data_IF_981863752841
#
_entry.id   IF_981863752841
#
_cell.length_a   1.000
_cell.length_b   1.000
_cell.length_c   1.000
_cell.angle_alpha   90.00
_cell.angle_beta   90.00
_cell.angle_gamma   90.00
#
_symmetry.space_group_name_H-M   'P 1'
#
loop_
_entity.id
_entity.type
_entity.pdbx_description
1 polymer ?
#
# COMPACT_ATOMS: atom_id res chain seq x y z
N UNK A 1 -0.37 -16.98 10.64
CA UNK A 1 0.44 -17.91 10.40
C UNK A 1 0.70 -18.78 10.94
N UNK A 2 1.79 -18.73 11.85
CA UNK A 2 2.09 -19.77 12.79
C UNK A 2 1.61 -20.86 12.87
N UNK A 3 0.50 -20.07 14.22
CA UNK A 3 -0.40 -21.35 14.17
C UNK A 3 -1.66 -22.35 13.04
N UNK A 4 -1.50 -21.16 11.83
CA UNK A 4 -2.02 -22.12 11.04
C UNK A 4 -1.24 -23.17 9.85
N UNK A 5 0.05 -22.50 9.70
CA UNK A 5 1.36 -23.72 10.02
C UNK A 5 1.27 -25.11 10.35
N UNK A 6 0.98 -24.84 12.26
CA UNK A 6 0.86 -26.23 13.40
C UNK A 6 0.14 -26.91 13.37
N UNK A 7 -1.20 -26.49 12.96
CA UNK A 7 -2.74 -27.12 12.43
C UNK A 7 -2.50 -27.75 10.74
N UNK A 8 -1.87 -27.34 10.27
CA UNK A 8 -1.29 -28.19 8.81
C UNK A 8 -0.88 -28.83 8.71
N UNK A 9 0.24 -28.85 9.77
CA UNK A 9 1.82 -30.15 9.84
C UNK A 9 1.09 -31.32 10.72
N UNK A 10 0.38 -30.98 11.64
CA UNK A 10 -0.31 -32.00 13.09
C UNK A 10 -1.73 -32.30 12.50
N UNK A 11 -2.55 -31.31 12.50
CA UNK A 11 -3.82 -31.47 12.45
C UNK A 11 -4.43 -32.02 10.85
N UNK A 12 -3.95 -31.67 10.07
CA UNK A 12 -4.50 -32.26 8.39
C UNK A 12 -4.00 -33.74 8.35
N UNK A 13 -2.89 -34.13 8.18
CA UNK A 13 -2.17 -35.37 8.44
C UNK A 13 -3.15 -36.54 9.59
N UNK A 14 -3.43 -35.63 10.54
CA UNK A 14 -3.91 -36.54 12.12
C UNK A 14 -5.51 -37.24 11.15
N UNK A 15 -5.72 -35.70 10.54
CA UNK A 15 -7.89 -36.17 10.04
C UNK A 15 -7.21 -37.02 8.66
N UNK A 16 -6.13 -36.80 8.36
CA UNK A 16 -6.24 -37.90 7.15
C UNK A 16 -5.87 -39.24 7.31
N UNK A 17 -5.16 -39.60 8.27
CA UNK A 17 -4.61 -40.83 8.60
C UNK A 17 -5.97 -41.13 9.47
N UNK A 18 -6.83 -40.62 10.38
CA UNK A 18 -8.00 -41.35 11.26
C UNK A 18 -8.88 -41.72 9.83
N UNK A 19 -8.86 -40.86 8.52
CA UNK A 19 -10.24 -41.09 7.69
C UNK A 19 -9.61 -42.50 7.01
N UNK A 20 -8.46 -42.17 6.41
CA UNK A 20 -7.73 -43.70 5.56
C UNK A 20 -8.04 -44.94 6.43
N UNK A 21 -7.55 -45.15 7.86
CA UNK A 21 -7.67 -46.10 8.81
C UNK A 21 -9.09 -47.19 8.14
N UNK A 22 -10.01 -46.34 7.93
CA UNK A 22 -11.12 -46.96 7.50
C UNK A 22 -10.95 -48.32 6.70
N UNK A 23 -11.09 -49.63 6.70
CA UNK A 23 -10.84 -50.18 5.32
C UNK A 23 -11.64 -50.13 3.84
N UNK A 24 -12.86 -49.71 4.37
CA UNK A 24 -13.93 -49.12 3.18
C UNK A 24 -13.02 -47.71 2.28
N UNK A 25 -12.44 -47.10 2.65
CA UNK A 25 -11.89 -45.74 2.28
C UNK A 25 -10.59 -46.02 1.63
N UNK A 26 -10.17 -46.96 2.16
CA UNK A 26 -8.48 -47.80 1.17
C UNK A 26 -9.20 -48.11 -0.21
N UNK A 27 -9.88 -49.05 0.08
CA UNK A 27 -10.40 -49.58 -1.29
C UNK A 27 -10.80 -48.97 -2.11
N UNK A 28 -11.96 -47.44 -1.74
CA UNK A 28 -12.27 -46.95 -2.49
C UNK A 28 -11.27 -45.84 -2.93
N UNK A 29 -10.44 -45.53 -2.61
CA UNK A 29 -8.67 -44.95 -2.41
C UNK A 29 -7.98 -45.79 -3.78
N UNK A 30 -8.02 -47.16 -3.34
CA UNK A 30 -7.35 -47.74 -5.01
C UNK A 30 -7.67 -47.77 -6.03
N UNK A 31 -9.41 -48.40 -5.81
CA UNK A 31 -9.75 -47.75 -7.19
C UNK A 31 -10.47 -46.80 -7.75
N UNK A 32 -10.01 -45.71 -7.04
CA UNK A 32 -9.84 -43.99 -7.54
C UNK A 32 -8.68 -44.04 -7.96
N UNK A 33 -7.60 -44.27 -7.28
CA UNK A 33 -6.30 -44.17 -7.98
C UNK A 33 -6.14 -45.18 -9.58
N UNK A 34 -6.62 -46.42 -9.62
CA UNK A 34 -6.41 -47.08 -11.13
C UNK A 34 -7.31 -46.09 -12.04
N UNK A 35 -8.47 -45.40 -11.61
CA UNK A 35 -9.09 -45.07 -12.72
C UNK A 35 -8.79 -43.31 -12.68
N UNK A 36 -8.00 -42.72 -12.19
CA UNK A 36 -6.83 -41.31 -12.03
C UNK A 36 -5.79 -41.74 -13.12
N UNK A 37 -4.87 -43.01 -13.02
CA UNK A 37 -3.93 -43.32 -13.98
C UNK A 37 -4.43 -43.73 -15.37
N UNK A 38 -5.93 -44.31 -15.30
CA UNK A 38 -6.16 -44.59 -16.36
C UNK A 38 -6.88 -43.64 -16.89
N UNK A 39 -7.79 -42.53 -16.17
CA UNK A 39 -8.16 -40.91 -16.66
C UNK A 39 -7.12 -40.01 -17.77
N UNK A 40 -8.04 -40.21 -18.87
CA UNK A 40 -7.20 -39.56 -20.14
C UNK A 40 -6.42 -38.06 -18.94
N UNK A 41 -5.73 -37.57 -19.16
CA UNK A 41 -5.28 -35.91 -18.44
C UNK A 41 -6.64 -34.91 -18.87
N UNK A 42 -6.72 -34.22 -17.97
CA UNK A 42 -7.57 -33.27 -18.01
C UNK A 42 -7.97 -32.33 -18.90
N UNK A 43 -8.73 -31.52 -19.36
CA UNK A 43 -8.72 -30.21 -20.25
C UNK A 43 -7.62 -29.12 -19.67
N UNK A 44 -7.68 -29.40 -18.38
CA UNK A 44 -6.71 -28.16 -18.13
C UNK A 44 -5.51 -28.40 -18.02
N UNK A 45 -5.32 -29.68 -17.67
CA UNK A 45 -3.65 -30.47 -17.71
C UNK A 45 -3.24 -30.14 -18.89
N UNK A 46 -3.96 -30.43 -19.76
CA UNK A 46 -3.35 -30.54 -21.61
C UNK A 46 -3.26 -28.95 -21.81
N UNK A 47 -4.49 -28.05 -21.22
CA UNK A 47 -4.70 -26.41 -21.64
C UNK A 47 -2.83 -26.11 -20.41
N UNK A 48 -2.82 -25.93 -19.82
CA UNK A 48 -1.24 -25.92 -18.84
C UNK A 48 -0.09 -26.10 -19.36
N UNK A 49 0.12 -27.35 -19.43
CA UNK A 49 1.31 -27.82 -20.66
C UNK A 49 1.37 -27.60 -22.23
N UNK A 50 0.12 -27.38 -22.68
CA UNK A 50 0.26 -26.48 -23.84
C UNK A 50 0.99 -25.11 -23.83
N UNK A 51 0.39 -24.52 -22.50
CA UNK A 51 0.60 -23.09 -22.63
C UNK A 51 2.16 -22.80 -22.21
N UNK A 52 2.79 -23.46 -21.16
CA UNK A 52 4.00 -23.88 -20.56
C UNK A 52 4.76 -24.17 -22.03
N UNK A 53 4.65 -25.13 -22.64
CA UNK A 53 5.76 -25.64 -23.84
C UNK A 53 5.84 -24.54 -25.06
N UNK A 54 4.78 -23.99 -25.38
CA UNK A 54 4.37 -22.39 -26.16
C UNK A 54 5.44 -21.83 -25.64
N UNK A 55 5.55 -20.80 -24.51
CA UNK A 55 6.34 -20.52 -23.63
C UNK A 55 7.75 -20.59 -23.98
N UNK A 56 8.24 -21.79 -23.76
CA UNK A 56 9.31 -22.63 -23.71
C UNK A 56 9.95 -22.16 -25.08
N UNK A 57 9.39 -22.87 -26.14
CA UNK A 57 9.92 -23.15 -27.35
C UNK A 57 9.92 -21.34 -28.13
N UNK A 58 9.14 -20.25 -27.79
CA UNK A 58 8.83 -18.86 -27.89
C UNK A 58 9.59 -17.85 -26.80
N UNK A 59 11.07 -18.54 -26.11
CA UNK A 59 10.94 -17.82 -25.08
C UNK A 59 11.80 -16.57 -25.41
N UNK A 60 12.19 -16.16 -26.01
CA UNK A 60 12.99 -15.10 -26.35
C UNK A 60 11.92 -14.03 -26.83
N UNK A 61 11.01 -14.67 -27.47
CA UNK A 61 9.53 -13.70 -27.37
C UNK A 61 8.52 -13.29 -26.25
N UNK A 62 8.37 -14.26 -25.44
CA UNK A 62 8.09 -14.45 -24.24
C UNK A 62 8.43 -13.69 -23.02
N UNK A 63 10.18 -13.26 -23.17
CA UNK A 63 10.70 -12.16 -22.32
C UNK A 63 10.48 -11.37 -22.96
N UNK A 64 10.45 -10.80 -24.03
CA UNK A 64 11.09 -9.33 -24.46
C UNK A 64 9.82 -9.09 -24.32
N UNK A 65 8.82 -9.59 -24.66
CA UNK A 65 7.69 -9.08 -24.29
C UNK A 65 7.25 -8.57 -23.20
N UNK A 66 7.50 -9.80 -21.71
CA UNK A 66 7.32 -9.25 -20.51
C UNK A 66 8.45 -8.23 -20.39
N UNK A 67 9.39 -8.45 -20.93
CA UNK A 67 9.94 -6.50 -20.32
C UNK A 67 9.63 -5.56 -21.03
N UNK A 68 8.77 -5.45 -21.82
CA UNK A 68 8.03 -4.51 -22.63
C UNK A 68 6.75 -4.31 -21.98
N UNK A 69 6.32 -5.40 -21.41
CA UNK A 69 4.92 -4.92 -20.48
C UNK A 69 5.62 -4.22 -19.27
N UNK A 70 6.40 -4.56 -18.88
CA UNK A 70 7.29 -4.37 -17.65
C UNK A 70 7.51 -2.83 -17.52
N UNK A 71 8.49 -2.57 -18.45
CA UNK A 71 8.48 -1.02 -18.64
C UNK A 71 7.79 0.16 -18.51
N UNK A 72 6.74 -0.52 -19.54
CA UNK A 72 5.13 -0.42 -19.59
C UNK A 72 4.47 0.46 -18.54
N UNK A 73 4.66 -0.71 -17.19
CA UNK A 73 3.95 -0.71 -16.20
C UNK A 73 4.78 0.20 -15.04
N UNK A 74 5.97 0.29 -15.37
CA UNK A 74 6.95 1.40 -15.17
C UNK A 74 6.51 2.80 -15.13
N UNK A 75 6.80 2.99 -16.27
CA UNK A 75 6.45 4.61 -16.90
C UNK A 75 5.00 4.87 -16.75
N UNK A 76 3.92 4.11 -16.58
CA UNK A 76 2.20 4.05 -16.12
C UNK A 76 2.28 4.58 -14.84
N UNK A 77 3.23 3.87 -14.03
CA UNK A 77 3.43 3.67 -12.57
C UNK A 77 3.79 5.30 -12.09
N UNK A 78 4.57 5.90 -12.73
CA UNK A 78 5.13 7.74 -12.77
C UNK A 78 4.25 8.38 -12.53
N UNK A 79 3.00 8.02 -12.70
CA UNK A 79 1.27 8.84 -13.41
C UNK A 79 0.24 8.79 -11.97
N UNK A 80 0.68 7.70 -11.17
CA UNK A 80 -0.11 7.10 -10.09
C UNK A 80 -0.39 7.97 -9.24
N UNK A 81 -1.42 8.60 -8.75
CA UNK A 81 -2.02 9.82 -7.80
C UNK A 81 -1.85 9.03 -6.80
N UNK A 82 -1.77 9.49 -5.42
CA UNK A 82 -2.64 9.19 -3.89
C UNK A 82 -3.86 9.85 -3.81
N UNK A 83 -4.74 9.12 -3.07
CA UNK A 83 -5.80 9.82 -2.61
C UNK A 83 -5.98 9.78 -0.85
N UNK A 84 -6.28 10.83 -0.12
CA UNK A 84 -6.11 11.14 1.03
C UNK A 84 -7.94 11.18 1.55
N UNK A 85 -8.56 11.64 0.56
CA UNK A 85 -10.40 12.14 0.81
C UNK A 85 -10.64 10.49 1.41
N UNK A 86 -10.88 10.74 2.68
CA UNK A 86 -11.90 9.52 3.36
C UNK A 86 -13.28 9.84 2.73
N UNK A 87 -13.78 10.84 2.28
CA UNK A 87 -15.50 10.61 2.25
C UNK A 87 -15.36 10.28 0.42
N UNK A 88 -14.37 10.31 -0.17
CA UNK A 88 -14.73 9.50 -1.60
C UNK A 88 -14.25 8.09 -1.14
N UNK A 89 -14.23 7.71 -0.13
CA UNK A 89 -13.78 6.48 -0.08
C UNK A 89 -15.25 5.45 0.48
N UNK A 90 -16.27 6.54 1.04
CA UNK A 90 -17.36 5.96 1.70
C UNK A 90 -18.50 6.06 0.65
N UNK A 91 -19.28 5.14 0.65
CA UNK A 91 -20.86 5.48 -0.36
C UNK A 91 -21.60 6.50 0.16
N UNK A 92 -21.89 7.14 -1.13
CA UNK A 92 -22.31 8.29 -1.03
C UNK A 92 -24.07 8.51 -0.12
N UNK A 93 -24.71 7.61 -0.30
CA UNK A 93 -25.84 7.05 0.05
C UNK A 93 -25.89 6.54 1.33
N UNK A 94 -24.45 6.26 2.35
CA UNK A 94 -24.23 6.06 4.09
C UNK A 94 -25.13 7.46 4.78
N UNK A 95 -25.79 7.39 5.92
CA UNK A 95 -25.85 8.29 6.44
C UNK A 95 -24.94 9.25 7.08
N UNK A 96 -23.90 8.32 7.73
CA UNK A 96 -22.60 9.39 7.78
C UNK A 96 -22.16 10.27 6.36
N UNK A 97 -22.43 9.92 5.48
CA UNK A 97 -21.59 10.56 4.43
C UNK A 97 -22.53 11.92 3.63
N UNK A 98 -24.43 11.39 4.04
CA UNK A 98 -25.12 12.06 3.49
C UNK A 98 -25.12 13.59 4.68
N UNK A 99 -24.89 13.48 6.27
CA UNK A 99 -24.75 14.05 7.07
C UNK A 99 -23.21 14.94 7.11
N UNK A 100 -22.22 14.43 6.65
CA UNK A 100 -21.06 15.43 6.18
C UNK A 100 -21.19 16.43 5.45
N UNK A 101 -21.80 15.96 4.06
CA UNK A 101 -22.21 17.22 3.17
C UNK A 101 -22.89 17.77 3.46
N UNK A 102 -24.28 17.26 4.24
CA UNK A 102 -25.10 18.55 4.84
C UNK A 102 -24.44 19.65 5.88
N UNK A 103 -23.63 19.32 6.21
CA UNK A 103 -22.47 19.85 7.65
C UNK A 103 -21.46 20.92 7.14
N UNK A 104 -21.14 20.06 5.66
CA UNK A 104 -20.21 21.03 5.04
C UNK A 104 -20.67 21.93 4.05
N UNK A 105 -21.73 21.70 3.59
CA UNK A 105 -23.06 22.68 3.02
C UNK A 105 -23.38 24.18 3.75
N UNK A 106 -23.93 23.52 4.87
CA UNK A 106 -24.48 24.44 5.74
C UNK A 106 -23.49 25.35 6.77
N UNK A 107 -22.18 24.83 7.17
CA UNK A 107 -21.06 25.17 8.13
C UNK A 107 -19.89 25.38 7.71
N UNK A 108 -19.74 24.75 6.57
CA UNK A 108 -18.40 25.66 5.72
C UNK A 108 -17.08 24.93 6.26
N UNK A 109 -16.98 23.34 6.08
CA UNK A 109 -15.94 22.96 6.22
C UNK A 109 -15.86 21.93 7.53
N UNK A 110 -15.28 21.09 7.99
CA UNK A 110 -15.35 20.42 9.42
C UNK A 110 -14.08 19.76 9.72
N UNK A 111 -13.02 20.39 8.98
CA UNK A 111 -11.98 20.06 9.27
C UNK A 111 -10.85 21.20 9.63
N UNK A 112 -10.17 21.04 11.41
CA UNK A 112 -9.65 21.54 11.51
C UNK A 112 -8.52 21.84 11.74
N UNK A 113 -7.71 22.70 11.85
CA UNK A 113 -6.57 22.95 11.61
C UNK A 113 -5.76 23.17 12.91
N UNK A 114 -4.45 23.18 13.44
CA UNK A 114 -4.18 24.23 14.63
C UNK A 114 -2.62 24.49 14.37
N UNK A 115 -2.23 25.19 14.94
CA UNK A 115 -0.86 25.84 15.10
C UNK A 115 -0.66 25.86 16.48
N UNK A 116 0.26 25.17 17.38
CA UNK A 116 0.62 25.02 19.00
C UNK A 116 1.25 26.57 18.82
N UNK A 117 1.20 26.92 19.82
CA UNK A 117 2.24 27.99 19.67
C UNK A 117 2.78 28.18 21.12
N UNK A 118 4.43 28.08 21.23
CA UNK A 118 5.27 27.92 22.45
C UNK A 118 5.89 29.10 22.57
N UNK A 119 6.20 29.41 23.98
CA UNK A 119 7.44 30.49 24.32
C UNK A 119 6.12 31.60 25.67
N UNK A 120 6.80 32.88 25.28
CA UNK A 120 6.02 33.68 25.99
C UNK A 120 4.44 34.25 25.42
N UNK A 121 3.52 33.03 25.38
CA UNK A 121 2.30 33.56 24.86
C UNK A 121 1.73 34.31 25.10
N UNK A 122 1.56 34.79 26.75
CA UNK A 122 0.93 35.44 27.84
C UNK A 122 1.52 36.71 27.37
N UNK A 123 2.52 37.25 26.35
CA UNK A 123 3.30 38.88 26.37
C UNK A 123 2.35 39.64 24.91
N UNK A 124 3.03 40.45 25.26
CA UNK A 124 2.31 41.17 23.81
C UNK A 124 2.93 40.92 22.69
N UNK A 125 3.94 40.27 23.02
CA UNK A 125 4.93 39.61 21.65
C UNK A 125 4.66 38.87 20.82
N UNK A 126 4.08 37.77 22.06
CA UNK A 126 3.30 36.77 21.57
C UNK A 126 1.94 36.69 20.87
N UNK A 127 0.80 37.31 21.38
CA UNK A 127 -0.01 37.60 21.26
C UNK A 127 -0.18 38.88 19.85
N UNK A 128 1.24 38.95 19.74
CA UNK A 128 1.01 40.00 17.87
C UNK A 128 1.50 39.09 16.58
N UNK A 129 2.54 37.90 17.32
CA UNK A 129 3.01 37.00 16.98
C UNK A 129 1.65 36.04 15.85
N UNK A 130 0.84 35.46 16.84
CA UNK A 130 -1.01 34.95 16.59
C UNK A 130 -1.36 35.97 15.40
N UNK A 131 -1.52 37.34 16.41
CA UNK A 131 -1.98 38.07 14.81
C UNK A 131 -1.82 38.14 13.75
N UNK A 132 -0.38 37.80 13.58
CA UNK A 132 0.16 38.52 12.38
C UNK A 132 0.29 36.89 11.37
N UNK A 133 0.80 35.82 12.17
CA UNK A 133 0.06 34.75 11.57
C UNK A 133 -1.08 34.33 11.09
N UNK A 134 -2.45 34.85 11.85
CA UNK A 134 -3.46 34.85 11.22
C UNK A 134 -3.65 35.49 10.13
N UNK A 135 -3.53 37.00 10.49
CA UNK A 135 -3.34 37.94 8.90
C UNK A 135 -2.59 37.41 7.86
N UNK A 136 -1.69 36.76 8.24
CA UNK A 136 -0.77 36.13 7.23
C UNK A 136 -1.40 35.40 6.15
N UNK A 137 -2.44 34.20 7.18
CA UNK A 137 -2.78 33.17 6.64
C UNK A 137 -4.38 33.49 6.16
N UNK A 138 -4.97 34.60 6.73
CA UNK A 138 -6.05 34.94 6.18
C UNK A 138 -5.87 35.95 4.98
N UNK A 139 -4.48 36.64 4.51
CA UNK A 139 -4.04 37.13 3.61
C UNK A 139 -3.82 36.75 2.20
N UNK A 140 -3.88 35.13 2.44
CA UNK A 140 -3.65 33.86 1.49
C UNK A 140 -4.30 33.79 0.40
N UNK A 141 -4.08 34.49 -1.23
CA UNK A 141 -4.74 33.79 -2.15
C UNK A 141 -5.34 32.64 -2.66
N UNK A 142 -4.57 31.80 -2.14
CA UNK A 142 -4.82 30.08 -2.40
C UNK A 142 -6.43 29.98 -1.98
N UNK A 143 -6.78 29.17 -3.44
CA UNK A 143 -8.28 28.88 -3.24
C UNK A 143 -8.19 27.40 -3.90
N UNK A 144 -9.36 26.33 -3.18
CA UNK A 144 -9.55 25.43 -3.84
C UNK A 144 -9.80 25.20 -4.67
N UNK A 145 -10.25 23.74 -5.05
CA UNK A 145 -10.44 23.32 -6.79
C UNK A 145 -11.80 23.66 -6.71
N UNK A 146 -12.96 24.72 -6.01
CA UNK A 146 -13.83 24.95 -5.93
C UNK A 146 -13.98 26.59 -6.24
N UNK A 147 -13.03 27.12 -6.22
CA UNK A 147 -12.67 28.13 -6.07
C UNK A 147 -12.68 29.37 -4.93
N UNK A 148 -13.33 28.50 -3.63
CA UNK A 148 -13.07 29.01 -2.50
C UNK A 148 -12.02 29.13 -2.02
N UNK A 149 -11.84 30.43 -1.23
CA UNK A 149 -10.65 30.42 -0.19
C UNK A 149 -9.96 29.37 0.97
N UNK A 150 -8.82 29.15 0.64
CA UNK A 150 -8.41 27.84 1.53
C UNK A 150 -8.44 28.40 2.91
N UNK A 151 -7.94 29.71 3.45
CA UNK A 151 -8.32 30.40 4.66
C UNK A 151 -8.54 31.31 4.72
N UNK A 152 -9.71 31.38 5.15
CA UNK A 152 -10.61 32.70 5.84
C UNK A 152 -10.16 33.74 7.18
N UNK A 153 -10.31 34.68 7.22
CA UNK A 153 -9.65 35.32 8.96
C UNK A 153 -10.94 35.20 9.61
N UNK A 154 -11.57 34.68 9.39
CA UNK A 154 -13.28 34.85 10.04
C UNK A 154 -13.26 33.44 10.60
N UNK A 155 -12.67 32.36 10.28
CA UNK A 155 -12.49 31.09 10.42
C UNK A 155 -11.09 30.89 11.43
N UNK A 156 -10.09 31.64 11.47
CA UNK A 156 -9.17 31.46 12.33
C UNK A 156 -9.50 32.42 13.42
N UNK A 157 -9.21 31.25 15.05
CA UNK A 157 -9.30 31.95 16.14
C UNK A 157 -8.46 31.65 16.93
N UNK A 158 -7.65 32.40 17.68
CA UNK A 158 -6.59 32.67 18.96
C UNK A 158 -6.95 33.27 19.87
N UNK A 159 -5.88 33.10 21.45
CA UNK A 159 -6.06 33.72 22.50
C UNK A 159 -5.90 35.68 21.80
N UNK A 160 -5.62 35.58 21.30
CA UNK A 160 -4.71 37.11 20.46
C UNK A 160 -6.72 37.93 20.42
N UNK A 161 -7.37 36.88 19.74
CA UNK A 161 -8.60 37.75 19.13
C UNK A 161 -9.39 37.73 20.46
N UNK A 162 -9.15 36.90 21.28
CA UNK A 162 -9.98 37.12 22.17
C UNK A 162 -9.86 37.67 23.33
N UNK A 163 -8.30 38.51 23.61
CA UNK A 163 -7.88 39.48 24.31
C UNK A 163 -8.16 40.75 24.07
N UNK A 164 -7.87 40.92 22.45
CA UNK A 164 -8.25 42.06 21.08
C UNK A 164 -9.90 42.39 21.38
N UNK A 165 -10.71 41.20 21.76
CA UNK A 165 -12.17 41.51 21.32
C UNK A 165 -12.39 42.23 22.60
N UNK A 166 -12.12 41.50 23.75
CA UNK A 166 -12.28 42.22 25.40
C UNK A 166 -11.79 43.44 25.71
N UNK A 167 -10.59 43.74 25.11
CA UNK A 167 -9.99 45.04 25.92
C UNK A 167 -9.44 46.26 24.32
N UNK A 168 -10.47 45.58 23.11
CA UNK A 168 -10.05 46.15 21.97
C UNK A 168 -8.50 46.80 21.59
N UNK A 169 -7.83 46.19 21.74
CA UNK A 169 -6.51 46.22 21.63
C UNK A 169 -5.51 45.63 22.34
N UNK A 170 -4.10 44.54 21.86
CA UNK A 170 -3.45 44.30 22.59
C UNK A 170 -2.67 45.04 23.82
N UNK A 171 -2.92 44.50 24.85
CA UNK A 171 -2.19 45.32 25.84
C UNK A 171 -0.53 45.46 25.91
N UNK A 172 0.15 46.68 26.28
CA UNK A 172 1.11 46.63 26.23
C UNK A 172 2.31 46.21 27.21
N UNK A 173 1.75 45.78 28.29
CA UNK A 173 2.56 44.40 29.23
C UNK A 173 2.09 43.15 29.31
N UNK A 174 2.82 42.40 29.78
CA UNK A 174 2.51 41.39 29.93
C UNK A 174 1.30 40.91 31.57
N UNK A 175 1.67 42.00 32.27
CA UNK A 175 1.04 41.82 34.01
C UNK A 175 -0.95 42.60 32.95
N UNK A 176 -0.61 42.86 32.20
CA UNK A 176 -2.46 44.05 31.75
C UNK A 176 -2.77 42.87 30.83
N UNK A 177 -2.48 42.08 29.84
CA UNK A 177 -2.91 40.77 29.61
C UNK A 177 -3.25 39.57 30.47
N UNK A 178 -2.27 39.14 31.59
CA UNK A 178 -2.94 38.67 32.78
C UNK A 178 -3.91 39.15 33.42
N UNK A 179 -4.39 40.36 33.38
CA UNK A 179 -5.75 40.87 34.32
C UNK A 179 -6.79 41.02 33.20
N UNK A 180 -6.59 41.15 31.75
CA UNK A 180 -7.45 41.00 31.06
C UNK A 180 -8.00 39.53 31.21
N UNK A 181 -7.07 37.96 30.98
CA UNK A 181 -7.59 37.07 31.32
C UNK A 181 -8.33 36.87 31.99
N UNK A 182 -7.67 37.08 33.41
CA UNK A 182 -8.08 37.20 35.05
C UNK A 182 -9.61 37.69 34.92
N UNK A 183 -9.86 38.66 34.90
CA UNK A 183 -10.89 39.33 34.33
C UNK A 183 -12.39 38.57 33.67
N UNK A 184 -11.39 37.91 33.09
CA UNK A 184 -12.21 37.36 32.01
C UNK A 184 -12.76 35.55 32.79
N UNK A 185 -11.83 35.08 33.57
CA UNK A 185 -12.07 33.78 34.42
C UNK A 185 -12.97 34.04 35.70
N UNK A 186 -13.37 35.52 36.05
CA UNK A 186 -14.36 35.60 37.48
C UNK A 186 -15.64 35.57 36.21
N UNK A 187 -16.12 35.69 35.14
CA UNK A 187 -17.43 35.73 34.69
C UNK A 187 -17.98 34.21 34.26
N UNK A 188 -19.26 33.99 34.13
CA UNK A 188 -20.04 32.38 34.22
C UNK A 188 -19.53 32.06 32.95
N UNK A 189 -18.65 31.97 32.25
CA UNK A 189 -18.16 31.17 30.65
C UNK A 189 -16.58 30.65 31.15
N UNK A 190 -16.35 29.79 31.67
CA UNK A 190 -15.53 29.48 31.53
C UNK A 190 -14.74 28.55 30.58
N UNK A 191 -15.85 27.42 30.12
CA UNK A 191 -15.40 27.21 29.42
C UNK A 191 -14.38 26.77 27.76
N UNK A 192 -15.12 27.83 27.10
CA UNK A 192 -14.50 28.30 26.01
C UNK A 192 -12.48 28.80 26.08
N UNK A 193 -12.44 29.17 27.40
CA UNK A 193 -10.69 29.62 27.93
C UNK A 193 -10.31 28.57 28.30
N UNK A 194 -10.73 27.51 28.54
CA UNK A 194 -9.95 26.30 29.18
C UNK A 194 -9.40 25.33 28.00
N UNK A 195 -9.88 25.90 26.41
CA UNK A 195 -9.56 25.12 25.20
C UNK A 195 -8.37 25.95 24.63
N UNK A 196 -8.18 27.31 25.00
CA UNK A 196 -7.47 28.03 24.74
C UNK A 196 -5.75 28.26 25.78
N UNK A 197 -6.03 27.98 26.76
CA UNK A 197 -5.24 28.10 28.14
C UNK A 197 -5.37 26.72 28.51
N UNK A 198 -4.46 26.21 28.99
CA UNK A 198 -3.94 25.05 29.98
C UNK A 198 -3.52 25.76 31.40
N UNK A 199 -4.11 25.90 32.28
CA UNK A 199 -3.20 26.15 33.54
C UNK A 199 -2.04 25.24 33.59
N UNK A 200 -2.05 24.41 33.06
CA UNK A 200 -0.92 23.87 33.99
C UNK A 200 0.27 23.76 32.60
N UNK A 201 0.17 24.38 31.44
CA UNK A 201 1.15 25.01 30.94
C UNK A 201 0.88 26.02 30.32
N UNK A 202 1.31 27.49 30.74
CA UNK A 202 0.74 28.85 30.55
C UNK A 202 1.55 29.35 29.20
N UNK A 203 2.84 29.01 29.18
CA UNK A 203 3.70 29.01 28.10
C UNK A 203 3.37 28.28 26.44
N UNK A 204 2.31 27.86 26.53
CA UNK A 204 1.53 26.69 25.48
C UNK A 204 0.27 27.81 25.18
N UNK A 205 -0.37 27.89 24.16
CA UNK A 205 -1.52 27.92 23.40
C UNK A 205 -1.64 27.69 22.06
N UNK A 206 -2.31 27.62 21.52
CA UNK A 206 -3.14 27.35 19.86
C UNK A 206 -3.64 28.14 19.20
N UNK A 207 -3.64 28.28 18.17
CA UNK A 207 -4.29 28.76 16.52
C UNK A 207 -5.48 27.84 16.33
N UNK A 208 -6.43 27.93 16.01
CA UNK A 208 -7.43 26.85 15.74
C UNK A 208 -8.20 27.70 14.41
N UNK A 209 -7.58 26.93 13.13
CA UNK A 209 -8.36 27.14 11.82
C UNK A 209 -9.05 26.34 11.11
N UNK A 210 -10.21 26.57 11.37
CA UNK A 210 -11.20 26.26 10.25
C UNK A 210 -11.15 26.04 9.11
N UNK A 211 -10.78 24.89 8.43
CA UNK A 211 -10.20 24.81 6.63
C UNK A 211 -11.14 23.88 6.23
N UNK A 212 -12.37 24.52 4.87
CA UNK A 212 -12.86 23.76 3.82
C UNK A 212 -12.15 22.26 3.58
N UNK A 213 -12.71 21.48 3.94
CA UNK A 213 -12.57 20.68 3.33
C UNK A 213 -12.31 20.15 1.77
N UNK A 214 -10.92 19.96 1.41
CA UNK A 214 -10.85 20.28 -0.16
C UNK A 214 -10.25 18.26 -0.84
N UNK A 215 -9.76 18.77 -1.94
CA UNK A 215 -8.69 17.40 -2.46
C UNK A 215 -7.38 17.45 -1.27
N UNK A 216 -6.41 16.44 -1.82
CA UNK A 216 -5.71 15.91 -1.62
C UNK A 216 -4.55 17.35 -1.77
N UNK A 217 -4.68 17.74 -3.34
CA UNK A 217 -4.23 19.09 -3.37
C UNK A 217 -4.26 20.14 -2.42
N UNK A 218 -5.35 20.77 -1.99
CA UNK A 218 -5.86 21.56 -0.49
C UNK A 218 -5.22 20.91 0.02
N UNK A 219 -4.77 19.52 1.00
CA UNK A 219 -4.79 19.66 1.98
C UNK A 219 -3.21 19.83 2.19
N UNK A 220 -2.21 19.60 0.80
CA UNK A 220 -1.05 19.82 0.69
C UNK A 220 -0.71 21.01 0.84
N UNK A 221 -1.82 22.30 0.29
CA UNK A 221 -1.53 23.78 -0.23
C UNK A 221 -1.72 24.40 1.40
N UNK A 222 -2.96 23.50 2.30
CA UNK A 222 -3.17 23.97 3.78
C UNK A 222 -1.49 23.65 4.73
N UNK A 223 -1.12 22.52 4.43
CA UNK A 223 -0.52 21.98 5.09
C UNK A 223 0.99 22.98 4.80
N UNK A 224 1.50 23.16 3.59
CA UNK A 224 2.67 23.77 3.17
C UNK A 224 2.24 25.23 3.59
N UNK A 225 1.62 25.77 3.36
CA UNK A 225 1.37 27.69 3.77
C UNK A 225 0.98 27.39 5.34
N UNK A 226 0.59 26.62 5.87
CA UNK A 226 0.62 26.99 7.55
C UNK A 226 1.93 26.83 7.83
N UNK A 227 3.27 25.85 7.49
CA UNK A 227 4.46 25.77 7.82
C UNK A 227 5.16 26.94 7.13
N UNK A 228 4.91 27.36 5.95
CA UNK A 228 5.97 28.48 5.87
C UNK A 228 5.04 29.73 6.36
N UNK A 229 4.07 29.74 6.35
CA UNK A 229 4.04 30.95 7.48
C UNK A 229 4.42 31.43 8.95
N UNK A 230 3.97 30.00 9.87
CA UNK A 230 4.77 29.43 11.25
C UNK A 230 6.13 29.81 10.91
N UNK A 231 6.84 29.25 9.97
CA UNK A 231 8.37 29.50 10.13
C UNK A 231 8.63 31.02 10.10
N UNK A 232 7.91 31.90 9.24
CA UNK A 232 8.05 33.24 8.82
C UNK A 232 7.88 34.11 10.25
N UNK A 233 6.84 33.65 10.87
CA UNK A 233 6.26 34.54 12.01
C UNK A 233 7.46 34.26 13.42
N UNK A 234 7.65 33.12 13.56
CA UNK A 234 8.76 32.59 14.40
C UNK A 234 10.76 32.93 14.36
N UNK A 235 10.74 33.61 13.22
CA UNK A 235 11.57 33.83 12.85
C UNK A 235 11.43 36.23 13.32
N UNK A 236 10.72 36.46 12.70
CA UNK A 236 9.74 37.54 13.17
C UNK A 236 9.74 38.24 14.97
N UNK A 237 9.35 37.12 15.60
CA UNK A 237 9.21 37.00 17.06
C UNK A 237 9.95 36.15 17.69
N UNK A 238 10.91 36.84 18.31
CA UNK A 238 12.09 35.50 18.72
C UNK A 238 11.35 35.33 20.33
N UNK A 239 11.52 34.15 20.35
CA UNK A 239 10.82 33.59 21.65
C UNK A 239 9.62 33.13 21.56
N UNK A 240 9.35 32.89 20.72
CA UNK A 240 8.03 32.45 20.09
C UNK A 240 8.29 30.95 19.15
N UNK A 241 7.79 29.72 19.50
CA UNK A 241 8.13 28.66 18.49
C UNK A 241 6.98 28.42 18.07
N UNK A 242 6.33 27.77 16.42
CA UNK A 242 5.07 28.13 16.09
C UNK A 242 5.40 26.31 15.26
N UNK A 243 4.01 25.15 15.34
CA UNK A 243 4.32 24.27 15.22
C UNK A 243 2.72 23.79 14.59
N UNK A 244 2.82 23.67 12.93
CA UNK A 244 1.75 23.28 12.78
C UNK A 244 0.63 21.83 12.71
N UNK A 245 -0.40 21.65 13.22
CA UNK A 245 -1.11 20.26 13.52
C UNK A 245 -2.38 20.38 12.56
N UNK A 246 -3.27 18.78 12.56
CA UNK A 246 -4.47 18.98 12.67
C UNK A 246 -4.69 17.84 11.33
N UNK A 247 -5.96 17.52 11.30
CA UNK A 247 -5.96 16.52 10.32
C UNK A 247 -5.70 16.83 8.71
N UNK A 248 -5.69 17.98 8.36
CA UNK A 248 -5.06 18.37 6.66
C UNK A 248 -3.28 18.47 6.83
N UNK A 249 -2.99 18.78 7.68
CA UNK A 249 -1.07 18.80 8.09
C UNK A 249 -1.20 17.11 7.89
N UNK A 250 -1.93 16.32 9.18
CA UNK A 250 -1.59 14.52 9.12
C UNK A 250 -1.71 14.11 8.02
N UNK A 251 -3.01 14.47 7.14
CA UNK A 251 -2.90 13.53 6.00
C UNK A 251 -2.00 13.98 4.88
N UNK A 252 -1.98 15.38 4.28
CA UNK A 252 -0.27 15.48 3.77
C UNK A 252 0.66 15.19 4.08
N UNK A 253 0.90 14.65 5.38
CA UNK A 253 2.73 13.63 5.97
C UNK A 253 2.18 12.72 5.65
N UNK A 254 0.94 11.97 5.84
CA UNK A 254 0.92 10.10 6.01
C UNK A 254 0.63 10.18 4.21
N UNK A 255 0.43 10.84 3.28
CA UNK A 255 0.09 10.52 2.14
C UNK A 255 1.02 10.92 1.41
N UNK A 256 2.20 11.75 1.52
CA UNK A 256 3.29 12.09 1.44
C UNK A 256 4.60 11.03 1.85
N UNK A 257 4.41 10.44 2.72
CA UNK A 257 5.04 9.20 3.24
C UNK A 257 4.88 8.10 2.27
N UNK A 258 3.52 7.79 1.69
CA UNK A 258 3.02 6.60 1.41
C UNK A 258 3.98 6.07 0.41
N UNK A 259 4.07 6.56 -1.07
CA UNK A 259 4.63 6.15 -1.81
C UNK A 259 6.56 5.76 -1.66
N UNK A 260 7.43 6.72 -1.23
CA UNK A 260 8.50 6.61 -0.47
C UNK A 260 8.41 5.01 0.50
N UNK A 261 7.92 5.18 1.60
CA UNK A 261 7.51 3.90 2.25
C UNK A 261 7.37 2.60 1.54
N UNK A 262 6.43 2.71 0.78
CA UNK A 262 5.56 1.52 0.20
C UNK A 262 7.01 0.93 -0.85
N UNK A 263 7.54 1.81 -1.82
CA UNK A 263 8.95 1.66 -2.52
C UNK A 263 9.98 0.81 -1.53
N UNK A 264 10.13 1.61 -0.27
CA UNK A 264 11.30 0.84 0.69
C UNK A 264 11.03 -0.62 1.04
N UNK A 265 9.40 -0.43 1.68
CA UNK A 265 9.32 -1.81 2.33
C UNK A 265 9.07 -2.74 1.13
N UNK A 266 8.51 -2.53 0.13
CA UNK A 266 8.82 -3.11 -0.86
C UNK A 266 9.77 -3.95 -1.31
N UNK A 267 10.93 -3.27 -1.86
CA UNK A 267 11.77 -3.64 -2.01
C UNK A 267 12.88 -4.17 -0.76
N UNK A 268 12.63 -4.00 0.48
CA UNK A 268 13.22 -4.84 1.53
C UNK A 268 12.51 -6.29 1.48
N UNK A 269 11.53 -6.01 1.70
CA UNK A 269 10.70 -7.73 1.30
C UNK A 269 11.17 -8.29 0.34
N UNK A 270 11.01 -7.99 -0.84
CA UNK A 270 11.76 -8.72 -2.18
C UNK A 270 13.19 -8.90 -2.12
N UNK A 271 13.71 -8.33 -1.80
CA UNK A 271 15.29 -8.71 -1.14
C UNK A 271 16.00 -9.88 -0.26
N UNK A 272 14.60 -9.74 0.76
CA UNK A 272 14.68 -10.63 1.96
C UNK A 272 13.95 -11.97 1.46
N UNK A 273 12.81 -11.84 0.85
CA UNK A 273 12.79 -12.87 0.22
C UNK A 273 13.39 -13.66 -1.00
N UNK A 274 14.32 -13.14 -1.58
CA UNK A 274 14.68 -13.91 -2.89
C UNK A 274 16.27 -14.11 -1.97
N UNK A 275 16.67 -13.80 -0.84
CA UNK A 275 17.48 -14.53 0.05
C UNK A 275 16.93 -15.55 0.33
N UNK A 276 16.19 -15.08 1.21
CA UNK A 276 15.62 -16.75 1.71
C UNK A 276 15.44 -18.16 0.37
N UNK A 277 14.74 -16.85 -0.46
CA UNK A 277 14.57 -18.53 -1.27
C UNK A 277 15.80 -18.93 -2.07
N UNK A 278 17.10 -17.67 -2.27
CA UNK A 278 18.40 -18.17 -2.75
C UNK A 278 19.18 -19.21 -1.80
N UNK A 279 19.31 -19.07 -0.72
CA UNK A 279 19.77 -20.15 0.49
C UNK A 279 18.39 -21.47 0.50
N UNK A 280 17.44 -21.63 0.06
CA UNK A 280 16.33 -22.42 0.54
C UNK A 280 17.39 -23.57 -0.99
N UNK A 281 17.30 -22.87 -2.09
CA UNK A 281 17.81 -23.65 -3.23
C UNK A 281 19.10 -23.87 -3.30
N UNK A 282 19.86 -23.05 -2.53
CA UNK A 282 20.92 -23.42 -2.85
C UNK A 282 21.81 -22.72 -4.22
N UNK A 283 21.27 -22.12 -4.65
CA UNK A 283 21.19 -21.61 -6.05
C UNK A 283 20.88 -19.79 -6.32
N UNK A 284 21.62 -18.69 -6.86
CA UNK A 284 21.37 -17.41 -7.25
C UNK A 284 20.28 -17.81 -7.97
N UNK A 285 20.48 -18.41 -9.57
CA UNK A 285 19.70 -18.10 -10.34
C UNK A 285 18.46 -18.82 -9.76
N UNK A 286 18.41 -20.31 -9.54
CA UNK A 286 16.83 -20.74 -9.20
C UNK A 286 16.34 -19.71 -8.26
N UNK A 287 17.17 -19.45 -7.35
CA UNK A 287 16.38 -18.07 -6.10
C UNK A 287 15.93 -16.99 -6.99
N UNK A 288 16.60 -16.29 -7.86
CA UNK A 288 16.20 -15.19 -8.06
C UNK A 288 14.89 -15.22 -9.56
N UNK A 289 14.67 -16.65 -10.36
CA UNK A 289 13.94 -16.91 -11.22
C UNK A 289 12.49 -17.20 -10.64
N UNK A 290 12.54 -17.74 -9.27
CA UNK A 290 11.77 -18.15 -7.80
C UNK A 290 10.72 -16.24 -8.24
N UNK A 291 11.63 -16.02 -7.27
CA UNK A 291 11.43 -14.47 -6.79
C UNK A 291 10.95 -13.51 -8.51
N UNK A 292 11.41 -13.86 -9.53
CA UNK A 292 11.04 -13.11 -10.72
C UNK A 292 8.95 -12.90 -10.81
N UNK A 293 8.58 -13.95 -10.44
CA UNK A 293 7.40 -14.11 -10.67
C UNK A 293 6.41 -13.03 -9.14
N UNK A 294 7.23 -13.08 -8.43
CA UNK A 294 6.43 -11.67 -7.60
C UNK A 294 6.63 -10.27 -7.84
N UNK A 295 7.64 -10.07 -8.38
CA UNK A 295 8.51 -8.86 -8.86
C UNK A 295 7.50 -8.65 -10.15
N UNK A 296 7.82 -9.25 -10.92
CA UNK A 296 6.02 -9.27 -12.26
C UNK A 296 5.25 -8.85 -11.68
N UNK A 297 4.78 -9.54 -11.06
CA UNK A 297 3.24 -9.72 -10.13
C UNK A 297 2.81 -8.05 -9.57
N UNK A 298 3.61 -7.74 -8.95
CA UNK A 298 3.59 -5.89 -8.46
C UNK A 298 3.56 -5.29 -9.35
N UNK A 299 4.88 -5.17 -10.40
CA UNK A 299 5.06 -4.26 -11.57
C UNK A 299 3.65 -4.46 -12.32
N UNK A 300 3.14 -5.46 -12.88
CA UNK A 300 1.53 -5.52 -13.29
C UNK A 300 0.52 -4.87 -12.23
N UNK A 301 0.49 -4.88 -11.50
CA UNK A 301 -0.09 -4.00 -10.40
C UNK A 301 -0.04 -2.78 -10.36
N UNK A 302 0.76 -2.47 -9.91
CA UNK A 302 1.14 -0.66 -10.15
C UNK A 302 0.79 -0.21 -11.99
N UNK A 303 1.29 -1.06 -12.74
CA UNK A 303 0.38 -0.86 -13.81
C UNK A 303 -1.21 -0.62 -14.19
N UNK A 304 -1.69 -1.68 -13.70
CA UNK A 304 -3.25 -1.96 -13.62
C UNK A 304 -3.81 -1.16 -12.87
N UNK A 305 -3.47 -0.28 -11.56
CA UNK A 305 -3.60 0.87 -10.77
C UNK A 305 -3.60 2.17 -11.96
N UNK A 306 -2.44 2.09 -12.58
CA UNK A 306 -2.54 3.46 -13.43
C UNK A 306 -3.05 3.29 -14.27
N UNK A 307 -3.37 2.26 -15.34
CA UNK A 307 -4.66 1.93 -16.22
C UNK A 307 -5.90 2.54 -15.78
N UNK A 308 -6.55 2.20 -14.72
CA UNK A 308 -7.75 2.42 -13.99
C UNK A 308 -7.54 3.41 -13.58
N UNK A 309 -6.87 4.25 -13.33
CA UNK A 309 -6.89 5.42 -12.92
C UNK A 309 -7.04 5.24 -11.39
N UNK A 310 -7.01 4.13 -10.50
CA UNK A 310 -6.96 3.80 -9.28
C UNK A 310 -5.65 4.83 -8.07
N UNK A 311 -6.18 5.49 -7.64
CA UNK A 311 -5.00 6.13 -6.73
C UNK A 311 -4.49 4.97 -5.76
N UNK A 312 -3.46 5.43 -5.22
CA UNK A 312 -2.58 4.62 -3.88
C UNK A 312 -3.58 5.57 -2.80
N UNK A 313 -3.61 4.07 -2.58
CA UNK A 313 -4.53 4.63 -0.95
C UNK A 313 -3.75 3.72 -0.05
N UNK A 314 -4.28 3.74 1.41
CA UNK A 314 -3.38 2.95 2.67
C UNK A 314 -3.69 1.32 2.24
N UNK A 315 -4.99 1.26 1.85
CA UNK A 315 -5.33 0.00 1.58
C UNK A 315 -4.77 -0.86 0.45
N UNK A 316 -4.60 -0.39 -0.69
CA UNK A 316 -3.68 -0.46 -1.69
C UNK A 316 -2.24 -0.49 -1.97
N UNK A 317 -1.39 0.35 -0.80
CA UNK A 317 -0.13 -0.50 -0.48
C UNK A 317 0.19 -1.47 0.22
N UNK A 318 -0.88 -2.02 1.00
CA UNK A 318 -0.96 -3.34 1.69
C UNK A 318 -1.05 -4.50 0.88
N UNK A 319 -1.48 -3.92 -0.85
CA UNK A 319 -2.15 -5.19 -1.89
C UNK A 319 -0.38 -5.97 -1.61
N UNK A 320 0.96 -5.27 -2.26
CA UNK A 320 1.65 -5.99 -2.61
C UNK A 320 2.44 -6.33 -2.00
N UNK A 321 2.52 -6.06 -0.21
CA UNK A 321 2.85 -6.97 1.13
C UNK A 321 2.67 -8.27 0.56
N UNK A 322 1.05 -8.17 0.78
CA UNK A 322 0.27 -9.82 0.78
C UNK A 322 0.77 -10.49 -0.44
N UNK A 323 0.98 -9.74 -1.77
CA UNK A 323 0.88 -10.17 -2.82
C UNK A 323 2.82 -10.95 -2.84
N UNK A 324 3.85 -10.44 -2.58
CA UNK A 324 4.79 -10.71 -2.17
C UNK A 324 4.45 -12.11 -1.00
N UNK A 325 4.19 -12.15 -0.14
CA UNK A 325 3.60 -13.22 0.83
C UNK A 325 3.24 -14.47 0.08
N UNK A 326 1.92 -14.28 -0.49
CA UNK A 326 1.63 -15.36 -1.47
C UNK A 326 1.69 -16.32 -3.11
N UNK A 327 2.41 -14.68 -3.83
CA UNK A 327 3.02 -15.03 -4.95
C UNK A 327 3.65 -15.83 -5.05
N UNK A 328 4.89 -15.81 -3.83
CA UNK A 328 6.23 -16.00 -3.92
C UNK A 328 6.13 -18.19 -4.30
N UNK A 329 5.04 -18.79 -3.34
CA UNK A 329 5.40 -19.71 -3.30
C UNK A 329 4.56 -20.72 -4.46
N UNK A 330 4.19 -20.03 -5.56
CA UNK A 330 4.35 -20.33 -7.06
C UNK A 330 5.49 -20.32 -7.96
N UNK A 331 6.11 -19.64 -7.53
CA UNK A 331 7.26 -19.54 -8.18
C UNK A 331 8.44 -20.88 -7.54
N UNK A 332 8.48 -20.72 -6.01
CA UNK A 332 8.90 -21.93 -6.19
C UNK A 332 8.39 -23.27 -6.23
N UNK A 333 7.10 -23.46 -6.21
CA UNK A 333 6.72 -24.52 -6.47
C UNK A 333 7.21 -25.13 -8.04
N UNK A 334 7.06 -24.25 -8.68
CA UNK A 334 7.07 -24.36 -10.25
C UNK A 334 9.08 -24.70 -10.24
N UNK A 335 9.80 -24.15 -9.84
CA UNK A 335 10.88 -23.95 -9.55
C UNK A 335 11.84 -25.37 -9.07
N UNK A 336 11.11 -25.64 -8.09
CA UNK A 336 11.52 -26.64 -6.81
C UNK A 336 11.19 -27.76 -7.62
N UNK A 337 10.33 -27.78 -8.89
CA UNK A 337 9.53 -29.11 -9.31
C UNK A 337 10.30 -29.75 -11.01
N UNK A 338 11.13 -28.24 -11.32
CA UNK A 338 11.60 -28.12 -12.60
C UNK A 338 13.17 -28.85 -12.26
N UNK A 339 13.76 -28.15 -11.17
CA UNK A 339 15.09 -28.32 -10.98
C UNK A 339 15.23 -29.90 -10.27
N UNK A 340 13.80 -30.45 -9.97
CA UNK A 340 14.36 -32.02 -9.66
C UNK A 340 13.79 -33.30 -11.09
N UNK A 341 12.84 -32.56 -12.03
CA UNK A 341 12.35 -33.11 -12.99
C UNK A 341 14.46 -33.20 -13.83
N UNK A 342 14.38 -31.70 -14.50
CA UNK A 342 15.53 -31.32 -14.41
C UNK A 342 17.12 -32.28 -14.83
N UNK A 343 17.27 -31.98 -13.24
CA UNK A 343 18.61 -32.58 -12.59
C UNK A 343 19.07 -33.84 -12.14
N UNK A 344 17.87 -34.42 -11.60
CA UNK A 344 17.32 -35.85 -10.77
C UNK A 344 16.64 -36.87 -11.91
N UNK A 345 16.19 -36.80 -12.83
CA UNK A 345 15.08 -36.79 -13.74
C UNK A 345 16.06 -37.28 -15.12
N UNK A 346 17.24 -36.70 -15.30
CA UNK A 346 18.17 -36.91 -16.39
C UNK A 346 17.72 -36.73 -18.14
N UNK A 347 15.95 -35.68 -18.24
CA UNK A 347 15.35 -35.83 -19.24
C UNK A 347 15.51 -34.49 -19.88
N UNK A 348 14.93 -34.38 -20.87
CA UNK A 348 14.95 -33.34 -22.00
C UNK A 348 14.16 -31.96 -21.03
N UNK A 349 14.82 -31.14 -21.81
CA UNK A 349 13.82 -29.98 -20.72
C UNK A 349 12.42 -29.65 -20.69
N UNK A 350 11.78 -29.79 -22.52
CA UNK A 350 10.68 -29.95 -22.87
C UNK A 350 9.88 -30.92 -21.92
N UNK A 351 10.66 -32.42 -21.69
CA UNK A 351 9.79 -33.24 -21.06
C UNK A 351 10.14 -32.78 -18.98
N UNK A 352 10.72 -32.35 -18.99
CA UNK A 352 11.01 -31.60 -17.39
C UNK A 352 10.08 -30.67 -17.36
N UNK A 353 9.75 -29.70 -18.40
CA UNK A 353 8.52 -28.57 -18.28
C UNK A 353 7.16 -29.41 -18.02
N UNK A 354 7.31 -30.39 -19.01
CA UNK A 354 5.84 -31.30 -18.95
C UNK A 354 5.45 -31.52 -17.98
N UNK A 355 6.08 -32.44 -17.19
CA UNK A 355 6.06 -33.03 -15.82
C UNK A 355 5.99 -31.81 -14.67
N UNK A 356 6.95 -30.81 -14.51
CA UNK A 356 7.00 -29.96 -13.72
C UNK A 356 5.29 -29.41 -13.82
N UNK A 357 4.93 -28.85 -14.77
CA UNK A 357 3.25 -27.96 -14.86
C UNK A 357 2.53 -29.11 -14.82
N UNK A 358 2.68 -30.41 -15.06
CA UNK A 358 1.31 -31.47 -15.12
C UNK A 358 1.20 -31.65 -13.79
N UNK A 359 2.65 -31.76 -13.30
CA UNK A 359 2.51 -32.39 -11.36
C UNK A 359 2.12 -30.98 -10.69
N UNK A 360 2.09 -30.01 -10.56
CA UNK A 360 1.79 -28.79 -9.78
C UNK A 360 0.91 -28.34 -10.13
N UNK A 361 0.93 -27.41 -11.80
CA UNK A 361 0.17 -26.65 -12.18
C UNK A 361 -0.95 -26.73 -11.87
N UNK A 362 -1.93 -27.67 -11.43
CA UNK A 362 -3.35 -27.70 -11.08
C UNK A 362 -3.15 -27.24 -9.37
N UNK A 363 -2.99 -27.82 -8.76
CA UNK A 363 -2.38 -27.54 -7.52
C UNK A 363 -1.92 -26.01 -7.66
N UNK A 364 -1.29 -24.86 -7.96
CA UNK A 364 -1.32 -23.80 -8.30
C UNK A 364 -2.45 -23.09 -8.46
N UNK A 365 -3.00 -23.44 -10.13
CA UNK A 365 -4.47 -22.69 -10.34
C UNK A 365 -5.38 -22.94 -9.30
N UNK A 366 -5.75 -23.82 -8.37
CA UNK A 366 -6.79 -24.35 -7.67
C UNK A 366 -6.36 -23.13 -6.42
N UNK A 367 -5.04 -23.30 -5.69
CA UNK A 367 -4.96 -22.39 -5.09
C UNK A 367 -4.68 -20.87 -5.15
N UNK A 368 -4.45 -20.34 -6.44
CA UNK A 368 -4.57 -18.98 -7.04
C UNK A 368 -6.11 -18.85 -7.24
N UNK A 369 -6.88 -19.46 -7.46
CA UNK A 369 -8.39 -19.42 -7.79
C UNK A 369 -8.98 -19.38 -6.67
N UNK A 370 -9.11 -20.32 -5.58
CA UNK A 370 -9.57 -19.73 -4.25
C UNK A 370 -9.39 -18.86 -3.44
N UNK A 371 -7.75 -17.91 -3.60
CA UNK A 371 -7.51 -17.48 -2.82
C UNK A 371 -7.91 -15.73 -3.48
N UNK A 372 -7.30 -15.60 -4.84
CA UNK A 372 -7.84 -14.73 -5.62
C UNK A 372 -9.70 -14.70 -5.71
N UNK A 373 -10.47 -15.54 -5.75
CA UNK A 373 -11.58 -15.53 -5.89
C UNK A 373 -12.31 -15.22 -4.19
N UNK A 374 -11.57 -15.22 -3.22
CA UNK A 374 -12.12 -14.64 -2.08
C UNK A 374 -12.01 -13.10 -2.44
N UNK A 375 -10.61 -12.69 -2.25
CA UNK A 375 -10.60 -11.49 -2.68
C UNK A 375 -11.60 -10.67 -4.30
N UNK A 376 -11.67 -10.88 -4.69
CA UNK A 376 -12.96 -10.95 -5.73
C UNK A 376 -14.45 -10.68 -5.37
N UNK A 377 -14.90 -11.66 -4.36
CA UNK A 377 -15.89 -11.36 -3.29
C UNK A 377 -15.69 -10.20 -2.62
N UNK A 378 -14.54 -9.51 -1.92
CA UNK A 378 -14.54 -8.47 -1.46
C UNK A 378 -14.46 -7.89 -2.45
N UNK A 379 -14.16 -7.69 -3.59
CA UNK A 379 -14.05 -6.29 -4.64
C UNK A 379 -15.69 -6.06 -5.06
N UNK A 380 -17.18 -7.13 -4.32
CA UNK A 380 -18.21 -6.73 -4.68
C UNK A 380 -18.49 -5.58 -3.91
N UNK A 381 -17.85 -5.27 -2.74
CA UNK A 381 -18.25 -4.32 -1.76
C UNK A 381 -18.66 -2.86 -2.09
N UNK A 382 -19.62 -2.52 -1.52
CA UNK A 382 -20.13 -0.73 -1.75
C UNK A 382 -18.99 -0.19 -1.11
N UNK A 383 -17.88 -0.52 -0.36
CA UNK A 383 -17.32 0.54 0.32
C UNK A 383 -15.84 0.28 -0.72
N UNK A 384 -15.80 1.70 -1.22
CA UNK A 384 -14.76 1.82 -2.84
C UNK A 384 -13.17 1.19 -2.19
N UNK A 385 -12.59 1.58 -1.27
CA UNK A 385 -11.33 1.11 -0.70
C UNK A 385 -11.55 -0.24 -0.57
N UNK A 386 -12.40 -0.98 0.25
CA UNK A 386 -12.58 -2.66 -0.29
C UNK A 386 -12.89 -3.04 -1.48
N UNK A 387 -13.36 -2.04 -2.02
CA UNK A 387 -13.40 -2.76 -3.49
C UNK A 387 -12.01 -2.79 -4.05
N UNK A 388 -11.33 -1.87 -3.66
CA UNK A 388 -10.29 -1.28 -4.76
C UNK A 388 -8.92 -2.66 -4.44
N UNK A 389 -9.40 -2.64 -3.07
CA UNK A 389 -8.29 -3.52 -2.64
C UNK A 389 -8.48 -5.29 -2.74
N UNK A 390 -9.56 -5.58 -2.52
CA UNK A 390 -10.00 -7.07 -3.18
C UNK A 390 -9.84 -7.21 -4.63
N UNK A 391 -10.09 -5.92 -5.21
CA UNK A 391 -9.85 -6.09 -7.13
C UNK A 391 -8.35 -6.22 -7.31
N UNK A 392 -7.64 -5.61 -6.93
CA UNK A 392 -6.32 -5.41 -6.86
C UNK A 392 -5.65 -6.43 -6.39
N UNK A 393 -6.18 -7.06 -5.51
CA UNK A 393 -4.95 -8.31 -4.71
C UNK A 393 -5.68 -9.16 -5.24
N UNK A 394 -6.85 -9.62 -5.75
CA UNK A 394 -7.07 -11.37 -6.68
C UNK A 394 -6.62 -10.75 -8.01
N UNK A 395 -6.73 -9.73 -8.59
CA UNK A 395 -5.38 -9.44 -9.80
C UNK A 395 -4.50 -9.17 -9.75
N UNK A 396 -3.72 -9.14 -8.70
CA UNK A 396 -2.25 -9.30 -8.75
C UNK A 396 -1.71 -10.56 -8.28
N UNK A 397 -2.60 -11.27 -7.30
CA UNK A 397 -2.57 -13.14 -7.61
C UNK A 397 -2.63 -13.66 -9.14
N UNK A 398 -3.51 -13.47 -9.60
CA UNK A 398 -4.01 -14.01 -10.65
C UNK A 398 -2.89 -13.35 -11.80
N UNK A 399 -2.09 -12.63 -12.04
CA UNK A 399 -0.86 -12.00 -12.52
C UNK A 399 0.40 -12.88 -12.07
N UNK A 400 0.57 -13.01 -10.81
CA UNK A 400 1.73 -13.92 -10.18
C UNK A 400 1.70 -15.49 -10.74
N UNK A 401 0.09 -15.74 -10.81
CA UNK A 401 -0.04 -17.04 -11.44
C UNK A 401 0.03 -17.38 -12.56
N UNK A 402 -0.04 -16.32 -13.29
CA UNK A 402 0.10 -16.04 -15.20
C UNK A 402 1.86 -16.09 -14.95
N UNK A 403 2.42 -15.79 -14.42
CA UNK A 403 3.86 -15.30 -14.35
C UNK A 403 4.84 -16.37 -13.98
N UNK A 404 3.82 -17.23 -13.12
CA UNK A 404 4.80 -18.73 -13.09
C UNK A 404 4.36 -19.20 -14.01
N UNK A 405 3.16 -19.43 -14.65
CA UNK A 405 2.64 -20.49 -15.62
C UNK A 405 3.47 -20.72 -17.16
N UNK A 406 3.79 -19.09 -17.32
CA UNK A 406 4.19 -18.55 -18.65
C UNK A 406 5.59 -18.09 -18.89
N UNK A 407 5.98 -17.19 -17.86
CA UNK A 407 7.05 -16.46 -17.78
C UNK A 407 8.34 -17.34 -17.46
N UNK A 408 8.24 -17.39 -16.00
CA UNK A 408 9.08 -18.94 -15.18
C UNK A 408 9.63 -19.60 -16.21
N UNK A 409 8.76 -20.72 -16.99
CA UNK A 409 9.29 -21.62 -17.86
C UNK A 409 10.07 -21.08 -18.66
N UNK A 410 9.81 -20.07 -19.11
CA UNK A 410 11.00 -19.16 -20.02
C UNK A 410 12.06 -19.27 -19.27
N UNK A 411 12.30 -18.58 -18.34
CA UNK A 411 13.49 -18.44 -17.74
C UNK A 411 14.35 -19.21 -17.36
N UNK A 412 13.44 -20.49 -16.70
CA UNK A 412 14.47 -21.68 -16.42
C UNK A 412 15.12 -22.46 -17.78
N UNK A 413 13.98 -22.46 -18.64
CA UNK A 413 14.74 -23.20 -20.27
C UNK A 413 15.26 -22.58 -20.68
N UNK A 414 15.42 -21.41 -20.82
CA UNK A 414 16.79 -20.23 -20.90
C UNK A 414 17.29 -20.36 -20.31
N UNK A 415 18.06 -21.09 -19.29
CA UNK A 415 19.28 -21.10 -18.61
C UNK A 415 19.73 -22.49 -18.82
N UNK A 416 18.71 -23.74 -18.80
CA UNK A 416 19.13 -25.15 -19.01
C UNK A 416 19.32 -25.11 -20.11
N UNK A 417 19.17 -24.86 -21.43
CA UNK A 417 19.79 -24.69 -22.49
C UNK A 417 21.05 -24.10 -22.95
N UNK A 418 21.47 -23.13 -22.33
CA UNK A 418 22.82 -22.35 -21.83
C UNK A 418 23.45 -23.71 -21.23
N UNK A 419 23.52 -24.50 -20.44
CA UNK A 419 24.16 -24.99 -19.35
C UNK A 419 24.35 -26.46 -20.69
N UNK A 420 23.22 -26.87 -21.17
CA UNK A 420 23.63 -28.00 -22.16
C UNK A 420 24.65 -27.68 -23.54
N UNK A 421 24.49 -26.69 -24.13
CA UNK A 421 25.29 -26.05 -24.94
C UNK A 421 26.71 -25.84 -24.48
N UNK A 422 27.00 -25.23 -23.12
CA UNK A 422 28.76 -25.57 -22.60
C UNK A 422 29.02 -26.48 -22.37
N UNK A 423 28.15 -27.55 -21.53
CA UNK A 423 28.24 -29.28 -21.49
C UNK A 423 28.93 -29.82 -22.77
N UNK A 424 28.38 -29.83 -23.98
CA UNK A 424 28.72 -29.89 -25.17
C UNK A 424 29.89 -29.50 -26.07
N UNK A 425 29.69 -28.24 -25.89
CA UNK A 425 31.45 -27.26 -26.20
C UNK A 425 32.42 -28.32 -25.38
N UNK A 426 31.86 -28.61 -24.35
CA UNK A 426 33.44 -28.94 -23.85
C UNK A 426 33.52 -30.54 -23.87
N UNK A 427 32.98 -31.06 -23.95
CA UNK A 427 32.78 -32.91 -24.79
C UNK A 427 32.91 -32.83 -25.88
N UNK A 428 33.03 -31.67 -26.56
CA UNK A 428 33.58 -31.86 -28.16
C UNK A 428 34.92 -31.37 -28.15
N UNK A 429 35.49 -30.23 -27.24
CA UNK A 429 36.66 -30.22 -26.80
C UNK A 429 38.00 -30.89 -26.14
N UNK A 430 37.14 -31.64 -25.65
CA UNK A 430 37.57 -32.67 -24.71
C UNK A 430 37.83 -34.11 -25.88
N UNK A 431 37.04 -34.07 -26.77
CA UNK A 431 37.05 -35.19 -27.90
C UNK A 431 38.43 -34.80 -29.08
N UNK A 432 39.10 -33.31 -29.08
CA UNK A 432 39.81 -33.06 -29.99
C UNK A 432 41.18 -32.89 -29.27
N UNK A 433 41.17 -33.48 -28.08
CA UNK A 433 42.73 -33.58 -27.64
C UNK A 433 43.27 -35.19 -27.60
#
# INVERSE_FOLDING_TARGET
>A
VMFSFVLAVTLLPAVVILRDRRPQAQAKWDSKKEKREEAKESWLDKSLVKIAIISEHHRGIVLVATLLVLAGCVVLGLRITTEADMEKMMPKNMPFAVAQTQINKYFGGQDVAYTLVKGKVLSPNGLNAMLAYEDALGSNKNINEKGDPLFARDKIFSLADVVKKVNGSIPATQADVIKVLMGMSTGKKSESQNTLINPKYPDVTMVSIRVGRGSQTDMKNIADTMRAQSDKVAVNYKGITMSSSGMPVLMNDVMGSIVPTQLKTSAVALVLCALIVIIVFGSLFFGLAATSVVFIGIALEIGVLALLNWPLDFMTVMVSSLVIGAGIDFGIHVTHRFREEWHHGGVEIDEAMRRTIGNVGKALVAAAVTTAGAFAIIAISQISYLRRFGGITALSLTFALLAALLVLPSILAWRASRVEKASARKASATAEE
#
